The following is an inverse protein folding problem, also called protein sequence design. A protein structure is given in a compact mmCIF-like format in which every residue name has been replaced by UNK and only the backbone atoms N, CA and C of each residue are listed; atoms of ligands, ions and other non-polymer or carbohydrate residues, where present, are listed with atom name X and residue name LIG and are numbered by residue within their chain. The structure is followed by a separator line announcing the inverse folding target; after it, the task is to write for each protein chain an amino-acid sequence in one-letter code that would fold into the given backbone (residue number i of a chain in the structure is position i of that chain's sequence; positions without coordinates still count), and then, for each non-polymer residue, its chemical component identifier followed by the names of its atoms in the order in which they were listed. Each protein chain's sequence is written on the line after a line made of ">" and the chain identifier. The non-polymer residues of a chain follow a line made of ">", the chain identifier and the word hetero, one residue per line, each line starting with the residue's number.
data_IF_166160162190
#
_entry.id   IF_166160162190
#
_cell.length_a   1.000
_cell.length_b   1.000
_cell.length_c   1.000
_cell.angle_alpha   90.00
_cell.angle_beta   90.00
_cell.angle_gamma   90.00
#
_symmetry.space_group_name_H-M   'P 1'
#
loop_
_entity.id
_entity.type
_entity.pdbx_description
1 polymer ?
#
# COMPACT_ATOMS: atom_id res chain seq x y z
N UNK A 1 -14.19 11.52 -8.31
CA UNK A 1 -14.73 10.07 -8.41
C UNK A 1 -15.13 10.16 -9.86
N UNK A 2 -15.74 10.31 -10.54
CA UNK A 2 -16.84 9.72 -11.79
C UNK A 2 -16.24 9.97 -13.17
N UNK A 3 -14.51 10.12 -13.26
CA UNK A 3 -13.60 10.86 -14.57
C UNK A 3 -13.55 9.60 -15.52
N UNK A 4 -13.35 9.40 -17.19
CA UNK A 4 -13.37 8.55 -17.63
C UNK A 4 -11.87 7.76 -17.55
N UNK A 5 -11.35 6.34 -17.80
CA UNK A 5 -10.48 5.98 -17.73
C UNK A 5 -10.29 5.44 -16.63
N UNK A 6 -8.84 4.20 -16.62
CA UNK A 6 -8.97 3.45 -15.55
C UNK A 6 -8.08 4.35 -13.91
N UNK A 7 -7.15 4.97 -14.63
CA UNK A 7 -6.41 6.03 -13.92
C UNK A 7 -6.79 6.78 -12.69
N UNK A 8 -8.28 7.22 -13.35
CA UNK A 8 -9.22 8.08 -12.48
C UNK A 8 -9.39 7.75 -11.00
N UNK A 9 -9.55 8.56 -10.22
CA UNK A 9 -9.90 8.06 -8.66
C UNK A 9 -10.87 8.29 -8.57
N UNK A 10 -11.48 6.53 -8.09
CA UNK A 10 -12.88 6.41 -8.31
C UNK A 10 -13.30 5.54 -6.82
N UNK A 11 -14.35 5.82 -5.94
CA UNK A 11 -14.97 5.61 -5.15
C UNK A 11 -15.47 3.89 -5.54
N UNK A 12 -15.58 3.11 -4.65
CA UNK A 12 -15.81 1.64 -4.35
C UNK A 12 -17.44 1.26 -5.64
N UNK A 13 -18.28 2.11 -5.20
CA UNK A 13 -19.67 1.95 -6.13
C UNK A 13 -19.27 2.02 -7.46
N UNK A 14 -18.53 3.34 -7.93
CA UNK A 14 -18.26 3.52 -9.55
C UNK A 14 -17.20 2.46 -9.71
N UNK A 15 -16.43 1.77 -8.96
CA UNK A 15 -15.54 1.18 -9.53
C UNK A 15 -16.20 -0.22 -9.91
N UNK A 16 -17.49 -0.73 -8.94
CA UNK A 16 -18.23 -1.95 -8.74
C UNK A 16 -19.01 -1.84 -10.17
N UNK A 17 -20.00 -0.83 -9.97
CA UNK A 17 -20.48 -0.55 -11.10
C UNK A 17 -19.72 -0.27 -12.76
N UNK A 18 -18.32 -0.24 -13.06
CA UNK A 18 -17.56 -0.01 -14.19
C UNK A 18 -16.93 -1.80 -14.63
N UNK A 19 -16.81 -2.45 -13.54
CA UNK A 19 -16.48 -4.12 -13.47
C UNK A 19 -17.76 -4.18 -13.85
N UNK A 20 -18.75 -4.04 -13.06
CA UNK A 20 -20.26 -4.93 -13.85
C UNK A 20 -20.88 -4.56 -15.49
N UNK A 21 -20.31 -3.80 -15.50
CA UNK A 21 -20.68 -2.77 -17.16
C UNK A 21 -20.24 -3.26 -18.14
N UNK A 22 -18.57 -4.03 -17.50
CA UNK A 22 -17.74 -4.39 -18.73
C UNK A 22 -16.82 -2.62 -19.27
N UNK A 23 -16.76 -2.12 -18.14
CA UNK A 23 -15.93 -0.75 -19.09
C UNK A 23 -14.73 -0.69 -18.24
N UNK A 24 -14.18 -1.31 -17.66
CA UNK A 24 -12.76 -1.64 -17.32
C UNK A 24 -12.06 -2.76 -18.35
N UNK A 25 -11.08 -2.68 -18.41
CA UNK A 25 -9.68 -4.30 -18.63
C UNK A 25 -9.89 -5.18 -17.57
N UNK A 26 -10.21 -6.40 -18.22
CA UNK A 26 -10.36 -7.73 -17.43
C UNK A 26 -9.02 -7.74 -16.17
N UNK A 27 -8.09 -7.18 -16.59
CA UNK A 27 -7.17 -7.22 -14.62
C UNK A 27 -7.41 -6.68 -14.18
N UNK A 28 -8.13 -5.41 -14.10
CA UNK A 28 -8.68 -4.40 -13.92
C UNK A 28 -10.37 -5.09 -12.63
N UNK A 29 -10.61 -5.59 -13.46
CA UNK A 29 -12.19 -6.54 -12.65
C UNK A 29 -11.62 -8.12 -12.06
N UNK A 30 -10.33 -7.98 -12.17
CA UNK A 30 -9.92 -9.40 -11.53
C UNK A 30 -9.08 -8.84 -10.54
N UNK A 31 -8.28 -8.24 -10.24
CA UNK A 31 -7.35 -7.01 -8.89
C UNK A 31 -8.87 -6.98 -8.39
N UNK A 32 -10.42 -6.03 -8.85
CA UNK A 32 -11.21 -6.09 -7.93
C UNK A 32 -11.87 -6.89 -7.24
N UNK A 33 -12.19 -7.92 -8.02
CA UNK A 33 -12.64 -9.04 -7.28
C UNK A 33 -11.82 -9.69 -6.28
N UNK A 34 -10.03 -10.41 -6.72
CA UNK A 34 -9.55 -10.83 -5.53
C UNK A 34 -9.23 -9.78 -4.48
N UNK A 35 -9.40 -8.95 -4.84
CA UNK A 35 -9.30 -7.80 -3.44
C UNK A 35 -10.10 -8.40 -2.28
N UNK A 36 -11.36 -7.98 -2.94
CA UNK A 36 -12.49 -7.88 -2.23
C UNK A 36 -12.79 -9.22 -2.13
N UNK A 37 -12.81 -10.33 -2.39
CA UNK A 37 -12.74 -11.73 -1.88
C UNK A 37 -11.83 -11.84 -0.80
N UNK A 38 -10.44 -11.03 -1.13
CA UNK A 38 -9.53 -11.86 -0.24
C UNK A 38 -9.53 -11.26 1.47
N UNK A 39 -10.14 -9.70 1.26
CA UNK A 39 -10.61 -8.89 2.41
C UNK A 39 -11.73 -9.26 3.01
N UNK A 40 -12.83 -9.87 2.23
CA UNK A 40 -14.19 -10.13 2.99
C UNK A 40 -14.28 -11.72 3.28
N UNK A 41 -13.45 -11.99 2.28
CA UNK A 41 -13.33 -13.87 2.92
C UNK A 41 -12.78 -14.56 4.10
N UNK A 42 -12.62 -15.39 3.70
CA UNK A 42 -11.99 -16.31 5.18
C UNK A 42 -10.56 -16.92 4.40
N UNK A 43 -10.23 -17.46 5.50
CA UNK A 43 -8.69 -18.88 4.90
C UNK A 43 -8.76 -19.21 6.35
N UNK A 44 -8.58 -20.80 6.02
CA UNK A 44 -7.92 -21.65 7.16
C UNK A 44 -9.21 -21.51 8.28
N UNK A 45 -9.98 -20.78 7.93
CA UNK A 45 -11.02 -20.90 9.18
C UNK A 45 -11.09 -19.68 9.83
N UNK A 46 -10.49 -18.30 9.28
CA UNK A 46 -9.95 -17.56 10.01
C UNK A 46 -10.59 -16.25 9.20
N UNK A 47 -10.98 -15.01 9.50
CA UNK A 47 -11.59 -13.86 8.26
C UNK A 47 -10.10 -13.32 8.07
N UNK A 48 -9.95 -11.97 7.42
CA UNK A 48 -9.12 -11.65 7.15
C UNK A 48 -8.17 -10.69 8.39
N UNK A 49 -7.09 -11.03 8.61
CA UNK A 49 -6.37 -10.19 9.61
C UNK A 49 -6.66 -9.23 10.22
N UNK A 50 -6.44 -7.85 9.30
CA UNK A 50 -6.70 -6.73 9.63
C UNK A 50 -8.20 -6.36 9.61
N UNK A 51 -8.88 -6.59 10.77
CA UNK A 51 -10.89 -5.92 10.63
C UNK A 51 -11.04 -4.59 10.62
N UNK A 52 -10.03 -3.61 10.74
CA UNK A 52 -10.24 -2.41 9.99
C UNK A 52 -10.52 -2.16 8.45
N UNK A 53 -9.51 -3.47 7.93
CA UNK A 53 -9.72 -2.93 6.51
C UNK A 53 -10.77 -3.63 5.74
N UNK A 54 -11.03 -4.84 6.19
CA UNK A 54 -12.02 -5.70 6.10
C UNK A 54 -13.83 -4.83 6.43
N UNK A 55 -13.76 -4.55 7.43
CA UNK A 55 -14.63 -3.51 8.00
C UNK A 55 -14.71 -2.25 6.92
N UNK A 56 -13.69 -1.80 6.15
CA UNK A 56 -13.52 -0.24 5.53
C UNK A 56 -14.44 -0.97 4.38
N UNK A 57 -13.58 -2.05 3.87
CA UNK A 57 -14.05 -2.27 2.48
C UNK A 57 -15.46 -3.04 2.42
N UNK A 58 -15.85 -3.17 3.62
CA UNK A 58 -17.50 -3.93 3.45
C UNK A 58 -18.28 -2.31 3.21
N UNK A 59 -17.87 -1.45 4.35
CA UNK A 59 -18.39 0.10 4.43
C UNK A 59 -18.40 0.85 2.82
N UNK A 60 -17.67 -0.16 2.21
CA UNK A 60 -17.29 1.33 0.81
C UNK A 60 -16.28 2.19 0.76
N UNK A 61 -15.45 2.51 2.05
CA UNK A 61 -14.80 3.85 2.60
C UNK A 61 -13.32 3.60 1.27
N UNK A 62 -13.02 3.10 0.87
CA UNK A 62 -11.86 2.80 0.32
C UNK A 62 -12.23 3.75 -1.28
N UNK A 63 -10.97 4.01 -1.70
CA UNK A 63 -10.92 5.13 -2.97
C UNK A 63 -9.77 3.78 -3.76
N UNK A 64 -9.65 4.19 -5.00
CA UNK A 64 -9.18 3.03 -6.19
C UNK A 64 -8.75 3.92 -7.10
N UNK A 65 -7.65 3.62 -7.58
CA UNK A 65 -7.35 3.94 -8.63
C UNK A 65 -6.20 2.39 -9.38
N UNK A 66 -6.36 2.38 -10.94
CA UNK A 66 -5.77 1.50 -11.62
C UNK A 66 -4.37 1.80 -12.49
N UNK A 67 -3.27 1.43 -12.49
CA UNK A 67 -1.68 2.16 -13.23
C UNK A 67 -1.49 0.98 -14.39
N UNK A 68 -1.63 1.46 -15.62
CA UNK A 68 -1.02 0.63 -17.07
C UNK A 68 0.35 -0.15 -16.81
N UNK A 69 1.41 0.97 -15.66
CA UNK A 69 2.55 0.07 -15.93
C UNK A 69 3.08 0.74 -14.54
N UNK A 70 4.31 -0.52 -14.04
CA UNK A 70 4.67 0.03 -12.89
C UNK A 70 6.09 0.76 -13.00
N UNK A 71 6.70 0.89 -14.30
CA UNK A 71 8.05 1.33 -14.88
C UNK A 71 7.65 2.74 -15.74
N UNK A 72 6.65 2.91 -16.72
CA UNK A 72 6.22 4.04 -17.51
C UNK A 72 6.08 5.25 -16.63
N UNK A 73 6.82 6.78 -16.96
CA UNK A 73 7.16 7.31 -16.18
C UNK A 73 5.93 8.52 -16.23
N UNK A 74 5.15 8.44 -17.92
CA UNK A 74 4.11 8.85 -17.78
C UNK A 74 2.99 8.43 -16.91
N UNK A 75 2.48 7.19 -16.75
CA UNK A 75 1.34 6.32 -15.53
C UNK A 75 1.87 6.30 -14.73
N UNK A 76 2.92 6.48 -13.50
CA UNK A 76 3.29 6.91 -12.47
C UNK A 76 3.36 8.15 -11.88
N UNK A 77 3.57 9.40 -13.38
CA UNK A 77 3.49 10.82 -13.05
C UNK A 77 1.46 10.85 -12.85
N UNK A 78 0.89 10.13 -13.26
CA UNK A 78 -0.57 10.30 -13.25
C UNK A 78 -1.32 9.48 -12.18
N UNK A 79 -0.46 8.49 -11.65
CA UNK A 79 -0.37 8.09 -10.60
C UNK A 79 -0.36 8.93 -9.32
N UNK A 80 1.07 9.93 -9.17
CA UNK A 80 0.94 10.52 -8.25
C UNK A 80 0.08 11.83 -7.74
N UNK A 81 -0.50 12.15 -9.41
CA UNK A 81 -1.96 13.21 -9.63
C UNK A 81 -2.61 12.30 -8.65
N UNK A 82 -3.09 11.22 -9.04
CA UNK A 82 -4.07 10.84 -8.06
C UNK A 82 -4.32 10.41 -6.87
N UNK A 83 -2.98 10.60 -6.04
CA UNK A 83 -2.56 10.15 -5.03
C UNK A 83 -2.82 11.50 -4.34
N UNK A 84 -2.23 12.75 -5.13
CA UNK A 84 -2.33 13.99 -4.67
C UNK A 84 -4.02 14.72 -4.54
N UNK A 85 -5.14 13.89 -5.49
CA UNK A 85 -5.87 14.41 -5.67
C UNK A 85 -7.21 13.37 -4.06
N UNK A 86 -6.51 12.39 -3.98
CA UNK A 86 -7.10 11.06 -2.82
C UNK A 86 -6.67 12.41 -1.28
N UNK A 87 -5.09 12.70 -1.12
CA UNK A 87 -4.64 13.69 -0.25
C UNK A 87 -5.85 15.18 0.22
N UNK A 88 -6.97 15.34 -1.27
CA UNK A 88 -7.03 16.22 -1.00
C UNK A 88 -8.70 16.22 -0.50
N UNK A 89 -9.21 14.84 -0.99
CA UNK A 89 -10.65 14.82 -0.71
C UNK A 89 -11.01 13.31 0.87
N UNK A 90 -9.75 12.54 1.35
CA UNK A 90 -10.09 11.73 1.87
C UNK A 90 -10.87 12.12 3.51
N UNK A 91 -10.17 12.79 3.85
CA UNK A 91 -10.93 12.77 5.20
C UNK A 91 -11.90 13.59 5.10
N UNK A 92 -12.44 14.32 4.13
CA UNK A 92 -14.04 14.16 3.77
C UNK A 92 -14.79 13.09 2.99
N UNK A 93 -14.10 12.10 2.90
CA UNK A 93 -14.94 11.06 1.82
C UNK A 93 -15.06 9.96 3.15
N UNK A 94 -14.39 9.59 3.88
CA UNK A 94 -14.15 8.78 5.13
C UNK A 94 -12.61 9.06 6.38
N UNK A 95 -12.74 8.80 6.92
CA UNK A 95 -11.34 8.84 8.35
C UNK A 95 -10.98 7.81 8.28
N UNK A 96 -11.46 6.66 7.55
CA UNK A 96 -10.70 5.32 7.11
C UNK A 96 -10.72 5.47 5.70
N UNK A 97 -10.69 5.86 4.87
CA UNK A 97 -10.53 5.71 3.44
C UNK A 97 -9.40 5.64 2.80
N UNK A 98 -8.40 4.44 2.50
CA UNK A 98 -7.59 4.01 2.13
C UNK A 98 -7.31 4.35 0.61
N UNK A 99 -6.04 4.60 0.02
CA UNK A 99 -6.09 4.57 -1.48
C UNK A 99 -5.77 3.14 -1.98
N UNK A 100 -6.48 2.22 -2.56
CA UNK A 100 -6.21 0.93 -3.09
C UNK A 100 -5.61 1.17 -4.43
N UNK A 101 -4.07 0.69 -5.42
CA UNK A 101 -3.38 1.29 -5.91
C UNK A 101 -3.56 -0.18 -7.23
N UNK A 102 -4.07 -0.55 -8.21
CA UNK A 102 -4.27 -1.56 -9.07
C UNK A 102 -2.94 -1.65 -10.33
N UNK A 103 -2.09 -2.25 -10.40
CA UNK A 103 -0.77 -2.41 -11.24
C UNK A 103 -1.33 -3.45 -12.32
N UNK A 104 -1.58 -3.12 -13.84
CA UNK A 104 -1.36 -3.98 -14.64
C UNK A 104 -0.32 -4.68 -14.31
N UNK A 105 -0.67 -6.18 -14.86
CA UNK A 105 0.19 -7.34 -14.43
C UNK A 105 1.08 -7.42 -15.67
N UNK A 106 2.41 -7.93 -15.24
CA UNK A 106 3.02 -8.80 -16.37
C UNK A 106 2.72 -9.48 -17.08
N UNK A 107 3.51 -9.85 -18.45
CA UNK A 107 2.74 -10.86 -19.41
C UNK A 107 3.12 -12.15 -18.87
N UNK A 108 4.67 -12.47 -18.37
CA UNK A 108 5.28 -13.51 -18.21
C UNK A 108 5.27 -13.16 -16.04
N UNK A 109 5.34 -14.00 -15.56
CA UNK A 109 5.61 -14.34 -13.92
C UNK A 109 6.59 -14.25 -13.71
N UNK A 110 6.44 -12.56 -13.21
CA UNK A 110 7.92 -12.12 -11.92
C UNK A 110 8.39 -13.00 -10.72
N UNK A 111 9.36 -12.55 -10.06
CA UNK A 111 10.00 -13.08 -9.15
C UNK A 111 9.83 -11.97 -8.12
N UNK A 112 10.02 -12.81 -6.68
CA UNK A 112 9.84 -11.72 -5.80
C UNK A 112 10.50 -10.37 -5.81
N UNK A 113 11.89 -10.96 -6.14
CA UNK A 113 12.90 -9.47 -6.47
C UNK A 113 12.32 -9.02 -7.55
N UNK A 114 11.79 -8.85 -8.64
CA UNK A 114 11.50 -8.00 -9.60
C UNK A 114 10.17 -6.84 -9.03
N UNK A 115 9.23 -7.52 -8.11
CA UNK A 115 8.04 -6.84 -7.79
C UNK A 115 8.81 -6.14 -6.39
N UNK A 116 9.73 -6.20 -5.59
CA UNK A 116 10.49 -5.40 -4.73
C UNK A 116 11.07 -4.24 -5.62
N UNK A 117 11.77 -4.55 -6.72
CA UNK A 117 12.48 -3.33 -7.92
C UNK A 117 11.28 -2.53 -8.28
N UNK A 118 10.30 -3.22 -8.74
CA UNK A 118 8.81 -2.62 -8.55
C UNK A 118 8.91 -1.69 -7.88
N UNK A 119 8.17 -1.97 -6.55
CA UNK A 119 7.78 -1.25 -6.29
C UNK A 119 8.98 -0.12 -5.46
N UNK A 120 10.15 -0.25 -5.33
CA UNK A 120 11.15 0.97 -4.82
C UNK A 120 11.19 1.73 -6.24
N UNK A 121 11.55 1.71 -7.04
CA UNK A 121 10.93 2.50 -8.65
C UNK A 121 9.53 3.17 -8.69
N UNK A 122 8.76 2.84 -8.37
CA UNK A 122 7.86 3.25 -7.88
C UNK A 122 7.87 4.51 -6.99
N UNK A 123 7.67 4.21 -5.60
CA UNK A 123 8.02 5.04 -4.80
C UNK A 123 8.89 5.94 -4.83
N UNK A 124 10.23 5.94 -5.11
CA UNK A 124 11.14 6.78 -6.05
C UNK A 124 10.26 7.65 -7.39
N UNK A 125 9.99 6.82 -7.82
CA UNK A 125 9.20 7.92 -8.89
C UNK A 125 8.51 9.24 -8.96
N UNK A 126 7.72 8.33 -7.56
CA UNK A 126 6.88 9.15 -6.60
C UNK A 126 7.40 10.77 -6.15
N UNK A 127 8.31 10.26 -5.05
CA UNK A 127 9.17 10.77 -4.57
C UNK A 127 10.06 12.20 -5.50
N UNK A 128 10.53 11.93 -6.17
CA UNK A 128 11.27 12.23 -7.23
C UNK A 128 10.60 13.77 -8.19
N UNK A 129 9.63 13.27 -7.84
CA UNK A 129 8.11 14.58 -8.81
C UNK A 129 7.23 14.92 -7.72
N UNK A 130 7.20 14.33 -6.68
CA UNK A 130 5.87 15.11 -5.82
C UNK A 130 6.41 16.72 -5.77
N UNK A 131 5.18 17.66 -5.56
CA UNK A 131 5.49 18.84 -5.51
C UNK A 131 5.72 19.90 -4.37
N UNK A 132 5.63 18.50 -3.29
CA UNK A 132 5.74 18.97 -1.82
C UNK A 132 6.96 18.78 -1.25
N UNK A 133 8.08 19.06 -0.51
CA UNK A 133 9.48 19.10 0.11
C UNK A 133 9.23 17.83 1.42
N UNK A 134 9.95 17.07 1.39
CA UNK A 134 9.67 15.92 2.31
C UNK A 134 9.44 17.10 3.71
N UNK A 135 8.23 16.10 4.80
CA UNK A 135 8.06 16.89 5.92
C UNK A 135 9.12 16.99 6.87
N UNK A 136 9.15 18.47 7.49
CA UNK A 136 10.37 19.17 8.19
C UNK A 136 10.32 17.62 9.58
N UNK A 137 9.02 16.96 9.99
CA UNK A 137 9.12 16.17 10.95
C UNK A 137 9.54 14.63 10.88
N UNK A 138 9.53 14.56 9.85
CA UNK A 138 9.97 13.13 9.11
C UNK A 138 11.32 13.10 8.68
N UNK A 139 12.15 12.13 9.02
CA UNK A 139 13.63 11.70 8.99
C UNK A 139 13.49 11.30 7.41
N UNK A 140 14.89 11.72 6.94
CA UNK A 140 15.64 10.92 5.70
C UNK A 140 15.85 9.95 5.23
N UNK A 141 16.62 9.46 6.50
CA UNK A 141 17.32 8.37 6.38
C UNK A 141 16.35 7.22 7.00
N UNK A 142 16.15 6.02 5.89
CA UNK A 142 15.02 5.15 5.70
C UNK A 142 15.33 4.40 7.34
N UNK A 143 16.31 3.99 7.84
CA UNK A 143 16.94 3.22 9.75
C UNK A 143 16.67 4.04 10.27
N UNK A 144 15.99 5.25 9.84
CA UNK A 144 15.32 6.18 11.74
C UNK A 144 13.90 4.99 11.84
N UNK A 145 13.87 5.06 13.23
CA UNK A 145 12.49 4.22 13.51
C UNK A 145 11.42 5.40 13.55
N UNK A 146 11.50 6.53 13.09
CA UNK A 146 10.42 7.38 12.92
C UNK A 146 10.13 7.88 11.52
N UNK A 147 11.35 7.20 10.47
CA UNK A 147 10.79 7.19 8.94
C UNK A 147 10.22 6.43 8.26
N UNK A 148 9.03 7.52 7.49
CA UNK A 148 8.04 6.42 6.82
C UNK A 148 7.87 7.26 5.48
N UNK A 149 7.62 6.64 4.41
CA UNK A 149 7.70 7.29 3.22
C UNK A 149 6.36 8.54 2.93
N UNK A 150 7.12 9.39 2.19
CA UNK A 150 5.70 10.38 2.56
C UNK A 150 5.65 10.88 0.60
N UNK A 151 4.31 11.69 0.62
CA UNK A 151 4.09 12.16 -1.02
C UNK A 151 2.84 13.59 -0.70
N UNK A 152 3.14 14.13 -0.96
CA UNK A 152 2.02 15.92 -0.97
C UNK A 152 2.48 16.07 0.55
N UNK A 153 3.04 16.13 0.76
CA UNK A 153 3.40 16.59 2.88
C UNK A 153 2.78 15.85 3.59
N UNK A 154 2.63 14.52 3.11
CA UNK A 154 2.17 14.09 4.18
C UNK A 154 2.46 12.06 4.28
N UNK A 155 2.72 11.61 5.44
CA UNK A 155 3.39 10.34 5.53
C UNK A 155 2.43 9.41 5.64
N UNK A 156 2.65 8.19 4.54
CA UNK A 156 2.03 7.27 4.18
C UNK A 156 2.53 5.71 4.32
N UNK A 157 1.93 4.83 4.70
CA UNK A 157 2.00 3.86 4.95
C UNK A 157 1.50 2.50 3.50
N UNK A 158 2.46 2.46 2.41
CA UNK A 158 2.10 1.57 1.24
C UNK A 158 2.16 0.05 1.46
N UNK A 159 0.82 -0.59 1.81
CA UNK A 159 0.53 -1.71 2.11
C UNK A 159 1.05 -2.57 0.68
N UNK A 160 2.04 -3.59 0.43
CA UNK A 160 1.52 -4.07 -0.74
C UNK A 160 0.91 -5.41 -0.89
N UNK A 161 0.68 -5.96 -1.91
CA UNK A 161 -0.06 -7.34 -1.87
C UNK A 161 0.87 -7.98 -3.69
N UNK A 162 1.01 -9.18 -3.67
CA UNK A 162 1.52 -9.81 -4.63
C UNK A 162 1.44 -11.16 -5.22
N UNK A 163 2.06 -11.80 -5.96
CA UNK A 163 1.43 -13.44 -6.37
C UNK A 163 2.59 -14.07 -5.74
N UNK A 164 3.86 -13.92 -5.67
CA UNK A 164 5.39 -14.93 -5.38
C UNK A 164 4.83 -15.27 -4.02
N UNK A 165 4.18 -14.55 -2.60
CA UNK A 165 3.58 -14.82 -1.37
C UNK A 165 2.84 -16.30 -1.81
N UNK A 166 3.45 -17.60 -1.12
CA UNK A 166 3.08 -18.53 -1.44
C UNK A 166 2.81 -19.04 0.74
N UNK A 167 3.27 -18.58 1.44
CA UNK A 167 2.76 -18.75 2.76
C UNK A 167 2.04 -17.43 3.67
N UNK A 168 2.39 -16.23 2.87
CA UNK A 168 1.63 -15.12 3.67
C UNK A 168 0.72 -14.47 2.88
N UNK A 169 -0.35 -15.19 3.26
CA UNK A 169 -1.92 -15.16 2.21
C UNK A 169 -2.20 -13.96 2.51
N UNK A 170 -2.34 -13.65 3.43
CA UNK A 170 -2.49 -11.83 4.25
C UNK A 170 -1.99 -11.11 3.25
N UNK A 171 -0.60 -11.33 2.67
CA UNK A 171 -0.05 -10.20 1.44
C UNK A 171 -0.47 -11.36 0.38
N UNK A 172 -0.75 -12.18 -0.08
CA UNK A 172 -1.36 -12.64 -1.37
C UNK A 172 -2.21 -12.02 -2.32
N UNK A 173 -1.71 -11.93 -3.43
CA UNK A 173 -3.07 -11.39 -4.82
C UNK A 173 -2.33 -12.03 -6.05
N UNK A 174 -3.43 -12.81 -6.75
CA UNK A 174 -3.12 -13.81 -7.86
C UNK A 174 -2.45 -13.18 -9.09
N UNK A 175 -3.01 -12.11 -9.12
CA UNK A 175 -3.11 -11.05 -10.34
C UNK A 175 -1.72 -10.40 -10.60
N UNK A 176 -0.95 -9.19 -9.69
CA UNK A 176 0.12 -8.58 -10.01
C UNK A 176 -0.06 -8.01 -8.92
N UNK A 177 0.79 -7.09 -9.36
CA UNK A 177 1.15 -5.70 -8.16
C UNK A 177 -0.24 -4.71 -7.45
N UNK A 178 -0.18 -4.98 -5.82
CA UNK A 178 -1.29 -3.92 -5.54
C UNK A 178 -0.63 -3.77 -4.14
N UNK A 179 -0.64 -2.15 -4.44
CA UNK A 179 -0.38 -1.17 -3.17
C UNK A 179 -1.84 -0.36 -2.37
N UNK A 180 -1.57 -0.60 -1.03
CA UNK A 180 -2.81 0.60 -0.56
C UNK A 180 -2.29 1.09 0.16
N UNK A 181 -2.00 2.74 -0.22
CA UNK A 181 -1.85 3.76 -0.09
C UNK A 181 -2.34 4.32 1.81
N UNK A 182 -2.07 4.20 2.70
CA UNK A 182 -2.92 5.03 4.07
C UNK A 182 -1.80 5.69 4.63
N UNK A 183 -2.39 6.97 5.34
CA UNK A 183 -1.75 8.10 5.45
C UNK A 183 -1.92 7.72 6.71
N UNK A 184 -0.72 7.91 7.74
CA UNK A 184 -1.00 7.64 8.80
C UNK A 184 -1.88 8.29 9.86
N UNK A 185 -2.64 9.64 9.45
CA UNK A 185 -3.69 9.68 10.08
C UNK A 185 -4.83 8.70 10.13
N UNK A 186 -5.16 7.72 9.35
CA UNK A 186 -5.58 6.61 9.25
C UNK A 186 -5.22 6.04 10.73
N UNK A 187 -4.52 5.37 10.89
CA UNK A 187 -4.20 4.77 12.13
C UNK A 187 -4.44 5.43 13.21
N UNK A 188 -4.33 6.91 13.34
CA UNK A 188 -4.30 7.60 14.91
C UNK A 188 -5.58 7.97 15.10
N UNK A 189 -6.52 7.52 13.69
CA UNK A 189 -8.18 8.23 13.99
C UNK A 189 -8.88 6.68 14.55
N UNK A 190 -8.06 5.50 13.81
CA UNK A 190 -8.61 4.44 14.05
C UNK A 190 -8.00 3.73 15.80
N UNK A 191 -6.96 4.83 16.47
CA UNK A 191 -6.55 4.42 17.87
C UNK A 191 -5.63 2.76 17.51
N UNK A 192 -5.03 2.99 16.64
CA UNK A 192 -4.36 1.66 16.46
C UNK A 192 -2.82 1.86 16.12
N UNK A 193 -2.31 3.27 17.33
CA UNK A 193 -1.07 3.08 16.96
C UNK A 193 -0.40 2.77 18.56
N UNK A 194 1.05 2.59 18.43
CA UNK A 194 1.83 1.67 20.03
C UNK A 194 1.96 2.55 20.80
N UNK A 195 1.62 3.70 21.11
CA UNK A 195 1.84 4.46 21.81
C UNK A 195 0.21 4.65 22.79
N UNK A 196 -0.25 3.85 22.29
CA UNK A 196 -1.44 3.75 22.99
C UNK A 196 -2.16 2.29 23.57
N UNK A 197 -2.62 2.05 24.66
CA UNK A 197 -2.70 1.11 24.98
C UNK A 197 -4.01 0.00 24.32
N UNK A 198 -5.26 0.82 23.74
CA UNK A 198 -5.71 0.42 22.55
C UNK A 198 -5.55 0.12 21.03
N UNK A 199 -4.70 0.61 21.03
CA UNK A 199 -3.93 0.28 19.46
C UNK A 199 -2.98 -0.60 19.65
N UNK A 200 -2.06 -0.97 21.15
CA UNK A 200 -1.49 -2.17 21.56
C UNK A 200 -2.49 -3.51 21.32
N UNK A 201 -3.21 -3.50 22.37
CA UNK A 201 -4.38 -4.49 21.64
C UNK A 201 -4.97 -4.61 20.52
N UNK A 202 -5.40 -3.51 19.75
CA UNK A 202 -5.60 -3.81 18.59
C UNK A 202 -4.65 -4.63 17.73
N UNK A 203 -3.16 -4.21 17.99
CA UNK A 203 -2.35 -4.89 17.48
C UNK A 203 -1.82 -6.05 17.45
N UNK A 204 -1.91 -6.62 19.18
CA UNK A 204 -2.28 -8.20 19.38
C UNK A 204 -2.73 -8.91 19.22
N UNK A 205 -4.30 -8.18 18.59
CA UNK A 205 -5.38 -8.81 17.91
C UNK A 205 -5.19 -9.10 17.05
N UNK A 206 -4.43 -8.03 16.23
CA UNK A 206 -4.18 -8.47 14.38
C UNK A 206 -3.02 -9.44 14.15
N UNK A 207 -2.15 -9.61 15.05
CA UNK A 207 -1.29 -10.64 15.14
C UNK A 207 -1.74 -12.04 15.41
N UNK A 208 -2.14 -12.29 16.41
CA UNK A 208 -2.92 -13.24 16.65
C UNK A 208 -3.90 -13.86 15.30
N UNK A 209 -4.83 -13.24 14.73
CA UNK A 209 -5.56 -13.32 13.71
C UNK A 209 -4.53 -14.17 12.32
N UNK A 210 -3.34 -13.19 12.49
CA UNK A 210 -2.14 -13.07 11.17
C UNK A 210 -1.48 -14.87 10.98
N UNK A 211 -1.41 -15.33 12.61
CA UNK A 211 -0.86 -16.77 12.31
C UNK A 211 -1.95 -17.44 11.95
N UNK A 212 -3.40 -17.44 12.59
CA UNK A 212 -4.14 -18.15 11.91
C UNK A 212 -4.59 -17.99 10.47
N UNK A 213 -4.72 -16.64 10.05
CA UNK A 213 -4.91 -16.87 8.22
C UNK A 213 -3.78 -17.14 7.41
N UNK A 214 -2.81 -16.55 7.68
CA UNK A 214 -1.79 -17.22 6.86
C UNK A 214 -1.19 -18.48 7.51
N UNK A 215 -1.01 -19.43 8.48
CA UNK A 215 -0.80 -20.57 8.77
C UNK A 215 0.77 -20.83 9.37
N UNK A 216 1.40 -19.38 9.34
CA UNK A 216 2.56 -19.18 9.61
C UNK A 216 2.83 -18.33 10.45
N UNK A 217 4.07 -18.08 11.29
CA UNK A 217 4.15 -16.92 11.82
C UNK A 217 4.04 -15.21 12.04
N UNK A 218 3.69 -14.49 12.33
CA UNK A 218 4.31 -13.32 11.75
C UNK A 218 5.41 -12.88 11.13
N UNK A 219 5.82 -11.78 9.89
CA UNK A 219 6.98 -11.66 9.61
C UNK A 219 7.72 -11.28 10.51
N UNK A 220 9.31 -11.38 10.75
CA UNK A 220 10.02 -10.71 11.54
C UNK A 220 10.16 -9.30 11.48
N UNK A 221 9.93 -8.62 10.38
CA UNK A 221 10.09 -7.25 10.10
C UNK A 221 8.56 -6.33 10.53
N UNK A 222 7.72 -7.06 11.27
CA UNK A 222 6.61 -6.63 11.43
C UNK A 222 6.19 -6.10 12.64
N UNK A 223 6.47 -4.96 12.75
CA UNK A 223 7.07 -3.94 13.64
C UNK A 223 5.95 -2.40 14.16
N UNK A 224 6.50 -1.37 15.01
CA UNK A 224 5.92 -0.62 15.13
C UNK A 224 6.48 0.62 15.39
N UNK A 225 5.92 1.61 14.65
CA UNK A 225 6.55 3.00 14.36
C UNK A 225 6.90 3.56 15.62
N UNK A 226 8.12 4.23 15.79
CA UNK A 226 8.87 4.63 16.86
C UNK A 226 9.51 3.79 17.76
N UNK A 227 9.60 2.66 17.11
CA UNK A 227 10.21 1.39 18.29
C UNK A 227 11.74 1.43 17.32
N UNK A 228 13.13 1.57 18.24
CA UNK A 228 14.10 1.86 18.17
C UNK A 228 14.57 1.03 17.07
N UNK A 229 14.29 -0.51 16.86
CA UNK A 229 14.47 -2.11 16.85
C UNK A 229 13.34 -2.37 15.47
N UNK A 230 12.77 -0.99 15.06
CA UNK A 230 11.70 -1.39 13.99
C UNK A 230 12.02 -0.97 13.27
N UNK A 231 11.44 -1.13 11.35
CA UNK A 231 11.63 0.00 10.64
C UNK A 231 10.73 -0.15 9.73
N UNK A 232 10.10 0.75 9.23
CA UNK A 232 8.48 0.89 8.40
C UNK A 232 8.75 0.29 7.19
N UNK A 233 10.03 0.76 6.37
CA UNK A 233 10.44 0.49 5.03
C UNK A 233 10.40 -1.04 4.54
N UNK A 234 10.47 -2.22 5.34
CA UNK A 234 10.84 -3.79 5.13
C UNK A 234 9.20 -3.98 5.33
N UNK A 235 8.29 -3.36 5.68
CA UNK A 235 6.62 -3.78 5.98
C UNK A 235 5.74 -3.01 4.64
N UNK A 236 6.41 -2.56 3.89
CA UNK A 236 5.62 -2.09 3.13
C UNK A 236 5.67 -3.15 1.76
N UNK A 237 6.90 -4.16 1.70
CA UNK A 237 6.61 -5.26 0.82
C UNK A 237 7.65 -6.35 2.04
N UNK A 238 6.84 -7.54 2.64
CA UNK A 238 7.61 -8.71 3.08
C UNK A 238 8.48 -9.44 2.51
N UNK A 239 9.74 -9.59 2.64
CA UNK A 239 10.09 -10.91 2.09
C UNK A 239 9.42 -12.59 2.53
N UNK A 240 9.42 -13.12 1.56
CA UNK A 240 9.24 -14.81 1.47
C UNK A 240 10.56 -14.99 1.37
N UNK A 241 11.34 -14.92 0.47
CA UNK A 241 12.91 -14.94 0.18
C UNK A 241 14.16 -13.73 0.52
N UNK A 242 14.65 -13.78 2.06
CA UNK A 242 14.96 -12.91 2.19
C UNK A 242 16.53 -12.59 1.06
N UNK A 243 16.77 -13.61 0.50
CA UNK A 243 17.78 -13.27 -0.79
C UNK A 243 17.20 -12.68 -2.12
N UNK A 244 16.08 -12.24 -2.06
CA UNK A 244 15.41 -11.89 -3.05
C UNK A 244 14.97 -10.28 -3.03
N UNK A 245 14.61 -9.97 -1.69
CA UNK A 245 14.32 -8.72 -0.71
C UNK A 245 15.50 -7.80 -0.16
N UNK A 246 15.42 -6.70 -0.85
CA UNK A 246 16.72 -5.71 -0.58
C UNK A 246 17.49 -5.58 0.86
N UNK A 247 18.67 -5.62 0.85
CA UNK A 247 18.79 -5.86 2.46
C UNK A 247 19.14 -4.36 2.89
N UNK A 248 18.77 -3.18 2.79
CA UNK A 248 18.76 -1.70 3.12
C UNK A 248 17.75 -0.88 1.91
N UNK A 249 17.16 -0.13 2.61
CA UNK A 249 16.22 0.68 1.34
C UNK A 249 16.56 0.88 0.42
N UNK A 250 15.97 0.65 -0.73
CA UNK A 250 16.58 1.26 -1.94
C UNK A 250 16.51 2.75 -2.18
N UNK A 251 15.19 3.32 -1.57
CA UNK A 251 14.86 4.95 -1.52
C UNK A 251 15.99 5.70 -1.12
N UNK A 252 16.24 7.29 -1.96
CA UNK A 252 17.01 8.35 -1.39
C UNK A 252 16.24 9.05 -1.01
N UNK A 253 16.35 10.07 -0.57
CA UNK A 253 15.52 10.83 0.58
C UNK A 253 15.86 12.37 0.19
N UNK A 254 15.58 13.00 0.35
CA UNK A 254 15.99 14.51 -0.05
C UNK A 254 14.90 15.44 -0.11
N UNK A 255 15.06 16.18 0.60
CA UNK A 255 14.05 16.74 1.75
C UNK A 255 13.53 18.27 0.38
N UNK A 256 14.64 18.90 0.15
CA UNK A 256 14.35 20.05 -0.73
C UNK A 256 13.69 19.51 -2.49
N UNK A 257 12.52 20.86 -2.59
CA UNK A 257 11.94 20.68 -4.06
C UNK A 257 12.74 21.92 -5.11
N UNK A 258 12.96 21.56 -6.36
CA UNK A 258 12.94 20.06 -6.83
C UNK A 258 13.89 19.23 -6.03
N UNK A 259 14.05 17.92 -6.52
CA UNK A 259 14.43 16.85 -5.64
C UNK A 259 15.71 16.37 -6.91
N UNK A 260 16.92 16.85 -7.04
CA UNK A 260 17.26 16.94 -8.25
C UNK A 260 18.84 15.67 -7.66
N UNK A 261 19.02 15.46 -6.21
CA UNK A 261 19.70 14.68 -5.91
C UNK A 261 18.81 13.29 -5.41
N UNK A 262 18.01 12.92 -5.60
CA UNK A 262 17.26 11.34 -5.79
C UNK A 262 17.66 11.37 -6.90
N UNK A 263 17.50 9.52 -6.64
CA UNK A 263 17.89 8.50 -7.93
C UNK A 263 17.08 7.54 -7.87
N UNK A 264 16.64 7.30 -9.30
CA UNK A 264 16.08 6.08 -9.35
C UNK A 264 17.22 4.59 -8.97
N UNK A 265 16.26 3.79 -8.48
CA UNK A 265 17.43 2.19 -8.00
C UNK A 265 17.36 1.73 -9.06
#
# INVERSE_FOLDING_TARGET
>A
MNEPGIQSLMDQDTLERRVRAGETPEWVADHWRTFREGLLGERNGTPFPCFFGAESVQQGEPLYTAVPSMSEADDLLTLRDRILEYLECYRDHSDRASLVTFFKPPEKSSSEREYHDALWHILQTLHLHDPEPWPEDIPTDPDDPYWEFCLGGEPMFPTCRAPFYEERKSRYCPIGLEITFQPRALFENLGVTADTDAGQHAREVIQDRLEGYDGVCPHADLGDWGVETDREWPQYMFSEDEAQAPSTCPMTVTREHPKPAARLP
#
